data_IF_354061892934
#
_entry.id   IF_354061892934
#
_cell.length_a   1.000
_cell.length_b   1.000
_cell.length_c   1.000
_cell.angle_alpha   90.00
_cell.angle_beta   90.00
_cell.angle_gamma   90.00
#
_symmetry.space_group_name_H-M   'P 1'
#
loop_
_entity.id
_entity.type
_entity.pdbx_description
1 polymer ?
#
# COMPACT_ATOMS: atom_id res chain seq x y z
N UNK A 1 -32.81 37.17 -10.39
CA UNK A 1 -32.04 35.82 -10.91
C UNK A 1 -33.28 34.87 -11.10
N UNK A 2 -32.60 34.66 -12.00
CA UNK A 2 -33.88 33.26 -12.73
C UNK A 2 -33.42 32.14 -11.73
N UNK A 3 -34.38 31.03 -11.71
CA UNK A 3 -34.08 29.59 -11.52
C UNK A 3 -33.21 29.47 -12.02
N UNK A 4 -32.80 29.61 -13.64
CA UNK A 4 -31.58 29.22 -14.23
C UNK A 4 -30.98 29.89 -14.46
N UNK A 5 -30.73 30.90 -13.72
CA UNK A 5 -29.28 31.62 -13.14
C UNK A 5 -28.78 31.08 -12.43
N UNK A 6 -29.66 31.03 -10.79
CA UNK A 6 -29.76 30.18 -9.72
C UNK A 6 -28.74 28.78 -9.59
N UNK A 7 -29.13 27.98 -10.86
CA UNK A 7 -28.46 26.41 -11.21
C UNK A 7 -27.33 26.24 -11.21
N UNK A 8 -27.68 27.79 -12.13
CA UNK A 8 -25.70 28.09 -13.49
C UNK A 8 -24.77 27.83 -12.15
N UNK A 9 -24.95 29.12 -11.55
CA UNK A 9 -24.20 29.45 -9.98
C UNK A 9 -23.63 28.07 -9.20
N UNK A 10 -24.96 27.32 -8.99
CA UNK A 10 -24.62 26.47 -8.26
C UNK A 10 -24.11 25.23 -8.66
N UNK A 11 -24.02 25.14 -9.95
CA UNK A 11 -22.93 24.07 -11.01
C UNK A 11 -21.51 24.37 -10.98
N UNK A 12 -21.25 26.07 -10.98
CA UNK A 12 -19.94 26.60 -11.19
C UNK A 12 -19.82 26.58 -9.68
N UNK A 13 -19.97 27.18 -8.81
CA UNK A 13 -19.89 26.17 -7.07
C UNK A 13 -19.31 25.21 -7.17
N UNK A 14 -19.98 24.51 -7.67
CA UNK A 14 -19.52 23.25 -7.22
C UNK A 14 -18.20 22.34 -8.22
N UNK A 15 -17.91 22.96 -9.22
CA UNK A 15 -17.19 22.78 -10.24
C UNK A 15 -15.91 23.41 -9.58
N UNK A 16 -16.24 24.79 -9.38
CA UNK A 16 -14.96 25.59 -8.64
C UNK A 16 -14.20 24.64 -7.05
N UNK A 17 -14.92 24.13 -6.53
CA UNK A 17 -15.17 23.09 -5.26
C UNK A 17 -13.99 21.83 -5.66
N UNK A 18 -14.62 20.96 -7.09
CA UNK A 18 -14.28 19.83 -7.39
C UNK A 18 -12.76 20.02 -8.12
N UNK A 19 -12.99 21.15 -8.76
CA UNK A 19 -11.07 21.65 -9.28
C UNK A 19 -10.15 22.10 -7.92
N UNK A 20 -10.42 22.38 -6.99
CA UNK A 20 -9.56 22.74 -5.75
C UNK A 20 -9.44 22.12 -5.44
N UNK A 21 -10.20 20.56 -5.48
CA UNK A 21 -9.93 19.10 -4.42
C UNK A 21 -8.45 18.84 -5.29
N UNK A 22 -8.95 18.33 -6.82
CA UNK A 22 -7.97 17.92 -7.72
C UNK A 22 -6.91 18.78 -7.49
N UNK A 23 -6.86 20.07 -7.38
CA UNK A 23 -5.46 20.43 -7.32
C UNK A 23 -4.42 20.80 -6.45
N UNK A 24 -5.13 20.18 -4.88
CA UNK A 24 -4.69 19.52 -3.57
C UNK A 24 -4.30 18.36 -3.55
N UNK A 25 -4.86 17.42 -4.54
CA UNK A 25 -4.62 15.55 -3.95
C UNK A 25 -3.16 15.38 -4.44
N UNK A 26 -2.57 14.18 -3.49
CA UNK A 26 -1.25 14.26 -3.69
C UNK A 26 -1.09 12.83 -4.30
N UNK A 27 -2.45 12.20 -5.22
CA UNK A 27 -2.18 11.22 -6.39
C UNK A 27 -2.36 12.25 -7.67
N UNK A 28 -1.43 11.78 -8.70
CA UNK A 28 -1.73 12.71 -10.12
C UNK A 28 -2.97 12.09 -10.99
N UNK A 29 -3.71 13.11 -11.38
CA UNK A 29 -4.87 13.41 -11.91
C UNK A 29 -4.89 13.30 -13.54
N UNK A 30 -5.27 13.18 -14.00
CA UNK A 30 -5.67 13.48 -15.79
C UNK A 30 -7.17 13.40 -16.38
N UNK A 31 -7.52 14.09 -16.55
CA UNK A 31 -8.85 13.60 -17.61
C UNK A 31 -9.19 13.93 -18.71
N UNK A 32 -9.52 13.51 -19.50
CA UNK A 32 -9.78 13.97 -21.19
C UNK A 32 -11.09 13.56 -21.29
N UNK A 33 -11.38 14.53 -22.51
CA UNK A 33 -12.84 14.73 -22.90
C UNK A 33 -13.06 13.43 -23.95
N UNK A 34 -14.39 13.23 -24.44
CA UNK A 34 -14.82 12.62 -25.63
C UNK A 34 -13.92 12.02 -26.90
N UNK A 35 -12.85 13.17 -27.22
CA UNK A 35 -12.50 13.28 -27.90
C UNK A 35 -10.92 12.77 -27.57
N UNK A 36 -10.94 12.02 -26.66
CA UNK A 36 -9.33 11.96 -25.78
C UNK A 36 -8.57 13.48 -25.53
N UNK A 37 -8.80 14.88 -25.70
CA UNK A 37 -8.29 16.03 -25.05
C UNK A 37 -8.06 16.28 -23.75
N UNK A 38 -6.77 16.30 -23.09
CA UNK A 38 -6.66 16.61 -21.97
C UNK A 38 -7.23 17.83 -21.84
N UNK A 39 -8.13 17.63 -20.56
CA UNK A 39 -8.79 18.84 -19.83
C UNK A 39 -8.61 18.89 -18.13
N UNK A 40 -8.19 17.75 -17.49
CA UNK A 40 -7.62 17.97 -16.32
C UNK A 40 -6.09 17.75 -16.65
N UNK A 41 -4.63 18.81 -15.72
CA UNK A 41 -3.78 18.10 -15.36
C UNK A 41 -3.27 18.30 -13.87
N UNK A 42 -3.30 17.88 -12.50
CA UNK A 42 -3.07 18.41 -11.68
C UNK A 42 -1.83 18.31 -11.38
N UNK A 43 -1.42 19.73 -10.32
CA UNK A 43 0.05 19.66 -10.28
C UNK A 43 0.97 18.25 -9.58
N UNK A 44 -0.12 17.35 -8.62
CA UNK A 44 0.91 16.28 -8.52
C UNK A 44 0.90 15.36 -9.71
N UNK A 45 -0.04 15.00 -11.05
CA UNK A 45 0.65 14.72 -12.50
C UNK A 45 1.94 15.08 -12.71
N UNK A 46 1.54 16.49 -12.82
CA UNK A 46 2.89 17.35 -13.33
C UNK A 46 4.53 17.13 -12.60
N UNK A 47 4.54 16.76 -11.30
CA UNK A 47 5.36 16.53 -10.44
C UNK A 47 5.97 15.47 -11.33
N UNK A 48 4.70 14.39 -10.76
CA UNK A 48 5.21 12.34 -11.36
C UNK A 48 5.60 12.49 -12.68
N UNK A 49 5.34 13.27 -13.37
CA UNK A 49 5.34 12.66 -14.88
C UNK A 49 6.51 14.37 -15.59
N UNK A 50 6.75 15.12 -14.68
CA UNK A 50 7.97 16.28 -15.10
C UNK A 50 7.41 17.21 -16.44
N UNK A 51 6.12 16.90 -16.58
CA UNK A 51 5.38 17.53 -17.86
C UNK A 51 4.62 18.68 -16.82
N UNK A 52 4.33 19.86 -17.35
CA UNK A 52 3.60 21.18 -17.28
C UNK A 52 2.03 20.89 -17.84
N UNK A 53 1.04 20.97 -16.75
CA UNK A 53 -0.04 21.68 -17.35
C UNK A 53 -0.45 22.49 -18.55
N UNK A 54 0.17 23.67 -18.62
CA UNK A 54 0.29 24.55 -19.83
C UNK A 54 0.70 23.73 -21.12
N UNK A 55 1.52 22.38 -21.11
CA UNK A 55 1.94 22.01 -22.08
C UNK A 55 1.13 20.74 -23.09
N UNK A 56 0.28 20.19 -22.01
CA UNK A 56 -0.52 18.95 -22.37
C UNK A 56 -1.93 19.66 -22.40
N UNK A 57 -2.69 20.60 -21.67
CA UNK A 57 -4.18 21.01 -21.76
C UNK A 57 -4.45 20.85 -22.82
N UNK A 58 -5.69 20.28 -23.35
CA UNK A 58 -6.26 20.82 -24.48
C UNK A 58 -5.86 19.76 -26.01
N UNK A 59 -4.24 19.64 -25.77
CA UNK A 59 -3.80 18.32 -26.66
C UNK A 59 -4.38 16.87 -26.52
N UNK A 60 -4.50 15.98 -27.32
CA UNK A 60 -4.90 14.72 -27.66
C UNK A 60 -3.87 14.12 -26.50
N UNK A 61 -4.65 13.29 -25.68
CA UNK A 61 -3.45 12.53 -24.54
C UNK A 61 -2.34 11.64 -25.49
N UNK A 62 -2.50 10.99 -26.57
CA UNK A 62 -1.34 10.12 -27.49
C UNK A 62 -0.64 10.97 -28.06
N UNK A 63 -0.96 12.36 -28.52
CA UNK A 63 0.54 13.39 -28.66
C UNK A 63 1.00 13.93 -27.32
N UNK A 64 0.23 14.13 -26.83
CA UNK A 64 1.51 14.54 -25.45
C UNK A 64 2.40 13.67 -25.06
N UNK A 65 2.14 12.49 -24.69
CA UNK A 65 3.00 11.50 -24.53
C UNK A 65 3.48 10.62 -25.97
N UNK A 66 5.32 11.35 -25.96
CA UNK A 66 5.76 11.45 -27.65
C UNK A 66 6.00 9.83 -28.13
N UNK A 67 5.66 8.90 -27.00
CA UNK A 67 6.21 7.31 -27.22
C UNK A 67 4.43 6.84 -27.83
N UNK A 68 3.48 7.50 -27.32
CA UNK A 68 2.01 6.49 -27.49
C UNK A 68 1.48 6.82 -28.75
N UNK A 69 0.93 6.07 -29.63
CA UNK A 69 0.01 6.24 -30.69
C UNK A 69 -1.84 5.58 -29.96
N UNK A 70 -2.66 6.47 -30.88
CA UNK A 70 -3.96 5.73 -30.72
C UNK A 70 -4.19 4.83 -30.53
N UNK A 71 -3.63 3.92 -31.32
CA UNK A 71 -3.82 2.21 -30.63
C UNK A 71 -3.19 1.65 -29.47
N UNK A 72 -2.65 2.76 -28.77
CA UNK A 72 -1.75 2.14 -27.64
C UNK A 72 -2.40 2.76 -26.48
N UNK A 73 -2.78 4.20 -26.98
CA UNK A 73 -3.71 4.81 -25.70
C UNK A 73 -4.48 3.79 -24.94
N UNK A 74 -4.43 4.60 -23.42
CA UNK A 74 -5.31 3.43 -22.56
C UNK A 74 -6.50 4.30 -22.15
N UNK A 75 -6.78 5.85 -22.66
CA UNK A 75 -7.86 6.78 -22.54
C UNK A 75 -8.90 5.98 -23.94
N UNK A 76 -8.33 6.38 -25.02
CA UNK A 76 -9.08 5.72 -25.96
C UNK A 76 -9.63 4.39 -25.79
N UNK A 77 -8.75 3.23 -25.09
CA UNK A 77 -9.18 2.13 -24.70
C UNK A 77 -10.63 1.70 -23.95
N UNK A 78 -10.28 2.53 -23.12
CA UNK A 78 -11.24 2.92 -21.84
C UNK A 78 -12.23 3.48 -22.51
N UNK A 79 -12.03 4.18 -22.90
CA UNK A 79 -13.45 4.80 -23.77
C UNK A 79 -13.89 4.20 -24.64
N UNK A 80 -12.93 3.63 -25.65
CA UNK A 80 -13.81 2.62 -26.29
C UNK A 80 -14.52 1.18 -25.88
N UNK A 81 -14.16 1.16 -24.89
CA UNK A 81 -14.61 -0.24 -24.05
C UNK A 81 -15.73 -0.03 -23.25
N UNK A 82 -15.37 1.21 -22.35
CA UNK A 82 -16.62 1.28 -20.83
C UNK A 82 -16.18 0.75 -20.31
N UNK A 83 -14.61 -0.36 -19.86
CA UNK A 83 -14.62 -1.13 -18.95
C UNK A 83 -13.05 -0.48 -18.36
N UNK A 84 -12.93 -0.07 -17.17
CA UNK A 84 -11.52 0.29 -16.74
C UNK A 84 -10.54 -0.33 -16.50
N UNK A 85 -9.54 0.11 -16.34
CA UNK A 85 -7.82 -0.38 -16.37
C UNK A 85 -7.72 -0.39 -14.73
N UNK A 86 -7.34 -1.08 -13.93
CA UNK A 86 -7.04 -1.18 -12.46
C UNK A 86 -5.03 -1.37 -12.21
N UNK A 87 -5.66 -1.05 -10.70
CA UNK A 87 -4.13 -1.39 -10.46
C UNK A 87 -2.92 -1.69 -11.55
N UNK A 88 -2.63 -0.72 -12.64
CA UNK A 88 -1.80 -1.16 -13.74
C UNK A 88 -0.17 -0.54 -13.17
N UNK A 89 0.55 -1.26 -13.23
CA UNK A 89 2.48 -0.13 -13.06
C UNK A 89 2.98 -0.52 -14.36
N UNK A 90 3.48 -0.19 -14.67
CA UNK A 90 4.20 0.00 -15.79
C UNK A 90 5.09 1.65 -16.35
N UNK A 91 5.88 1.77 -17.26
CA UNK A 91 6.62 2.98 -17.51
C UNK A 91 5.41 3.98 -18.40
N UNK A 92 5.25 5.07 -17.54
CA UNK A 92 4.23 5.93 -17.80
C UNK A 92 4.92 7.05 -19.01
N UNK A 93 6.07 7.15 -18.30
CA UNK A 93 6.62 8.76 -19.32
C UNK A 93 7.93 8.21 -18.87
N UNK A 94 9.02 9.42 -19.52
CA UNK A 94 10.60 9.12 -19.91
C UNK A 94 11.45 10.55 -19.33
N UNK A 95 11.87 10.18 -18.05
CA UNK A 95 12.79 11.78 -18.14
C UNK A 95 14.45 11.11 -18.57
N UNK A 96 14.62 12.41 -19.35
CA UNK A 96 16.20 11.56 -20.19
C UNK A 96 16.44 10.46 -20.64
N UNK A 97 15.53 9.69 -20.94
CA UNK A 97 15.80 8.24 -21.43
C UNK A 97 15.40 7.57 -20.43
N UNK A 98 15.05 7.88 -19.06
CA UNK A 98 14.92 6.99 -17.88
C UNK A 98 13.79 6.88 -18.00
N UNK A 99 13.09 5.54 -17.90
CA UNK A 99 11.62 5.53 -17.67
C UNK A 99 10.94 5.85 -16.38
N UNK A 100 9.91 6.51 -15.91
CA UNK A 100 9.73 6.38 -14.37
C UNK A 100 8.07 5.61 -14.75
N UNK A 101 8.08 4.93 -13.46
CA UNK A 101 7.25 4.08 -13.32
C UNK A 101 6.47 4.52 -12.30
N UNK A 102 4.83 4.51 -12.78
CA UNK A 102 3.47 4.79 -11.86
C UNK A 102 2.77 3.57 -11.89
N UNK A 103 2.34 3.47 -10.48
CA UNK A 103 0.86 3.24 -10.38
C UNK A 103 -0.22 3.58 -10.54
N UNK A 104 -1.24 2.85 -11.15
CA UNK A 104 -2.59 3.93 -11.78
C UNK A 104 -3.66 2.88 -11.92
N UNK A 105 -4.68 3.25 -12.01
CA UNK A 105 -6.07 2.87 -12.58
C UNK A 105 -6.87 3.92 -13.47
N UNK A 106 -7.14 3.82 -14.46
CA UNK A 106 -7.73 4.45 -15.24
C UNK A 106 -9.51 4.13 -15.68
N UNK A 107 -10.74 4.69 -15.40
CA UNK A 107 -11.63 4.90 -15.50
C UNK A 107 -12.41 5.65 -16.10
N UNK A 108 -13.31 5.06 -16.54
CA UNK A 108 -14.77 5.94 -17.68
C UNK A 108 -15.35 6.68 -16.68
N UNK A 109 -15.81 7.98 -17.16
CA UNK A 109 -16.53 8.75 -16.74
C UNK A 109 -17.77 8.56 -17.81
N UNK A 110 -19.33 7.96 -17.09
CA UNK A 110 -20.18 7.47 -17.78
C UNK A 110 -21.36 8.09 -17.50
N UNK A 111 -22.52 8.46 -18.68
CA UNK A 111 -23.76 9.85 -18.04
C UNK A 111 -24.49 9.49 -19.24
N UNK A 112 -25.73 8.48 -18.41
CA UNK A 112 -26.98 8.20 -19.29
C UNK A 112 -26.34 6.71 -20.28
N UNK A 113 -25.85 6.22 -19.88
CA UNK A 113 -25.04 4.77 -20.10
C UNK A 113 -24.02 5.03 -21.06
N UNK A 114 -23.51 6.26 -21.77
CA UNK A 114 -22.59 6.86 -22.74
C UNK A 114 -21.28 7.11 -21.86
N UNK A 115 -19.93 6.72 -22.65
CA UNK A 115 -18.62 7.28 -21.68
C UNK A 115 -18.62 8.58 -22.31
N UNK A 116 -18.53 9.82 -21.48
CA UNK A 116 -18.22 11.22 -21.95
C UNK A 116 -17.01 11.65 -21.94
N UNK A 117 -15.73 10.89 -20.91
CA UNK A 117 -14.74 11.41 -20.88
C UNK A 117 -13.57 9.68 -20.13
N UNK A 118 -12.72 10.75 -19.81
CA UNK A 118 -11.67 9.62 -19.25
C UNK A 118 -10.66 9.67 -18.29
N UNK A 119 -10.44 9.62 -16.98
CA UNK A 119 -9.56 9.87 -15.93
C UNK A 119 -8.84 8.98 -15.37
N UNK A 120 -7.56 8.85 -15.03
CA UNK A 120 -6.53 8.23 -14.83
C UNK A 120 -5.95 9.01 -13.34
N UNK A 121 -5.97 7.98 -12.09
CA UNK A 121 -5.52 8.38 -10.76
C UNK A 121 -4.12 7.70 -10.92
N UNK A 122 -3.40 8.36 -10.55
CA UNK A 122 -2.10 8.17 -10.51
C UNK A 122 -1.16 7.49 -9.10
N UNK A 123 -0.33 7.23 -9.10
CA UNK A 123 0.68 7.39 -7.79
C UNK A 123 2.28 6.72 -8.16
N UNK A 124 2.36 7.65 -7.38
CA UNK A 124 4.14 7.64 -7.49
C UNK A 124 4.44 6.91 -6.75
N UNK A 125 5.40 5.70 -6.76
CA UNK A 125 6.02 4.87 -6.06
C UNK A 125 6.78 5.66 -5.13
N UNK A 126 7.72 6.32 -5.05
CA UNK A 126 8.25 7.18 -3.67
C UNK A 126 7.15 7.75 -3.15
N UNK A 127 6.15 8.87 -3.59
CA UNK A 127 5.18 9.13 -2.68
C UNK A 127 4.78 8.04 -1.76
N UNK A 128 4.33 7.07 -2.12
CA UNK A 128 3.55 5.66 -1.41
C UNK A 128 4.82 4.89 -0.32
N UNK A 129 5.71 5.03 -0.81
CA UNK A 129 6.82 5.03 0.18
C UNK A 129 6.83 5.95 1.56
N UNK A 130 6.66 6.84 1.40
CA UNK A 130 7.48 8.13 1.75
C UNK A 130 5.90 8.18 2.86
N UNK A 131 4.90 8.51 2.50
CA UNK A 131 4.07 7.88 3.23
C UNK A 131 3.65 6.81 4.16
N UNK A 132 4.07 5.67 3.76
CA UNK A 132 4.29 4.45 4.47
C UNK A 132 5.47 4.24 5.88
N UNK A 133 6.43 5.21 5.16
CA UNK A 133 7.59 5.25 5.67
C UNK A 133 6.78 6.49 7.08
N UNK A 134 6.26 7.32 6.95
CA UNK A 134 6.22 8.47 7.44
C UNK A 134 4.79 7.94 8.57
N UNK A 135 4.03 6.62 8.36
CA UNK A 135 2.54 6.32 8.68
C UNK A 135 3.59 5.29 10.12
N UNK A 136 4.90 4.58 9.62
CA UNK A 136 5.51 4.06 10.75
C UNK A 136 6.49 4.55 11.45
N UNK A 137 6.92 5.44 10.71
CA UNK A 137 7.53 6.95 12.14
C UNK A 137 6.54 7.48 12.81
N UNK A 138 5.25 7.47 12.32
CA UNK A 138 4.29 8.37 13.54
C UNK A 138 3.75 7.42 14.30
N UNK A 139 3.76 6.23 13.93
CA UNK A 139 3.76 5.20 15.08
C UNK A 139 4.73 5.16 15.75
N UNK A 140 5.72 5.43 15.17
CA UNK A 140 7.11 5.42 16.40
C UNK A 140 7.16 6.38 17.05
N UNK A 141 6.91 7.42 16.56
CA UNK A 141 6.72 9.24 17.33
C UNK A 141 6.02 9.26 18.27
N UNK A 142 3.91 8.52 18.22
CA UNK A 142 3.50 8.74 18.96
C UNK A 142 3.47 8.49 20.23
N UNK A 143 4.65 7.49 20.25
CA UNK A 143 5.14 7.10 22.09
C UNK A 143 4.99 8.63 22.77
N UNK A 144 5.51 10.07 22.43
CA UNK A 144 5.69 10.88 23.01
C UNK A 144 5.15 12.24 23.18
N UNK A 145 3.17 11.82 22.84
CA UNK A 145 2.13 12.54 22.68
C UNK A 145 1.49 12.77 23.19
N UNK A 146 0.82 12.53 24.46
CA UNK A 146 -0.48 13.45 25.11
C UNK A 146 -2.04 13.13 24.28
N UNK A 147 -2.46 12.10 24.90
CA UNK A 147 -4.16 12.32 24.93
C UNK A 147 -4.93 13.09 24.56
N UNK A 148 -5.88 13.07 23.65
CA UNK A 148 -7.18 13.42 23.30
C UNK A 148 -8.08 12.60 23.70
N UNK A 149 -9.49 13.15 23.77
CA UNK A 149 -10.85 12.11 24.78
C UNK A 149 -11.42 11.31 23.97
N UNK A 150 -10.90 10.49 22.70
CA UNK A 150 -11.34 9.30 21.88
C UNK A 150 -10.57 8.86 21.49
N UNK A 151 -9.23 8.70 21.45
CA UNK A 151 -8.66 7.84 21.08
C UNK A 151 -7.91 6.78 21.70
N UNK A 152 -8.31 5.33 21.57
CA UNK A 152 -8.02 3.91 22.81
C UNK A 152 -6.41 3.89 22.63
N UNK A 153 -5.83 4.68 23.62
CA UNK A 153 -4.52 4.81 24.41
C UNK A 153 -3.55 4.04 23.25
N UNK A 154 -2.89 4.11 22.12
CA UNK A 154 -1.98 3.35 21.73
C UNK A 154 -0.61 3.22 22.84
N UNK A 155 -0.88 2.20 23.36
CA UNK A 155 0.82 1.66 23.91
C UNK A 155 2.05 2.28 23.46
N UNK A 156 3.16 2.84 24.19
CA UNK A 156 4.30 3.39 23.65
C UNK A 156 5.08 2.52 22.40
N UNK A 157 4.54 1.28 22.00
CA UNK A 157 5.51 0.59 21.47
C UNK A 157 4.69 0.00 20.18
N UNK A 158 3.56 0.61 20.24
CA UNK A 158 2.65 0.34 18.92
C UNK A 158 1.59 -0.39 18.64
N UNK A 159 1.10 -1.23 20.07
CA UNK A 159 0.40 -1.74 20.25
C UNK A 159 -1.27 -1.16 20.85
N UNK A 160 -2.38 -1.66 21.04
CA UNK A 160 -4.10 -1.53 21.20
C UNK A 160 -4.31 -2.47 21.90
N UNK A 161 -3.73 -3.77 21.96
CA UNK A 161 -4.87 -4.92 22.12
C UNK A 161 -3.93 -5.80 22.95
N UNK A 162 -4.55 -6.20 23.96
CA UNK A 162 -4.49 -7.76 24.97
C UNK A 162 -4.83 -9.11 24.57
N UNK A 163 -4.64 -9.98 25.28
CA UNK A 163 -5.79 -10.81 25.64
C UNK A 163 -7.00 -10.61 26.16
N UNK A 164 -7.02 -9.87 27.35
CA UNK A 164 -8.58 -9.46 27.74
C UNK A 164 -9.19 -8.37 27.20
N UNK A 165 -8.88 -8.12 25.34
CA UNK A 165 -9.74 -7.48 24.60
C UNK A 165 -10.46 -8.76 23.72
N UNK A 166 -9.42 -10.09 23.71
CA UNK A 166 -10.72 -11.09 22.93
C UNK A 166 -11.94 -11.74 23.31
N UNK A 167 -12.78 -10.86 23.12
CA UNK A 167 -14.16 -11.27 23.19
C UNK A 167 -14.57 -12.33 22.55
N UNK A 168 -14.50 -13.66 23.82
CA UNK A 168 -15.39 -14.85 23.43
C UNK A 168 -15.43 -15.96 24.96
N UNK A 169 -16.73 -16.37 24.64
CA UNK A 169 -17.01 -17.17 26.11
C UNK A 169 -16.71 -18.92 25.55
N UNK A 170 -16.61 -19.27 24.17
CA UNK A 170 -16.90 -20.24 24.02
C UNK A 170 -15.30 -21.02 24.33
N UNK A 171 -15.93 -22.87 24.32
CA UNK A 171 -14.39 -23.27 25.36
C UNK A 171 -13.17 -23.37 24.15
N UNK A 172 -13.68 -23.64 22.89
CA UNK A 172 -12.50 -23.25 21.69
C UNK A 172 -11.41 -21.65 22.05
N UNK A 173 -12.21 -20.67 21.90
CA UNK A 173 -11.38 -19.62 22.37
C UNK A 173 -10.59 -19.43 24.04
N UNK A 174 -11.30 -19.84 24.63
CA UNK A 174 -10.67 -20.17 25.79
C UNK A 174 -8.97 -21.24 25.88
N UNK A 175 -9.26 -22.58 24.96
CA UNK A 175 -8.14 -22.76 24.65
C UNK A 175 -7.08 -22.44 23.57
N UNK A 176 -7.63 -21.59 22.33
CA UNK A 176 -6.98 -20.45 21.89
C UNK A 176 -6.31 -19.50 22.62
N UNK A 177 -6.98 -19.54 23.46
CA UNK A 177 -5.71 -17.85 24.00
C UNK A 177 -5.15 -18.84 25.42
N UNK A 178 -5.77 -19.76 25.62
CA UNK A 178 -4.25 -20.48 26.54
C UNK A 178 -2.69 -21.08 25.60
N UNK A 179 -3.19 -21.64 24.66
CA UNK A 179 -2.37 -21.95 23.71
C UNK A 179 -1.49 -20.75 23.32
N UNK A 180 -1.99 -19.36 22.67
CA UNK A 180 -1.47 -18.26 22.19
C UNK A 180 -0.50 -17.75 23.32
N UNK A 181 -1.02 -17.64 24.96
CA UNK A 181 -0.25 -17.60 26.46
C UNK A 181 1.07 -18.82 26.14
N UNK A 182 0.98 -19.81 25.92
CA UNK A 182 2.61 -20.59 25.89
C UNK A 182 3.17 -20.07 24.48
N UNK A 183 2.71 -20.02 23.38
CA UNK A 183 3.87 -19.62 22.53
C UNK A 183 4.24 -18.14 22.41
N UNK A 184 3.36 -17.23 23.48
CA UNK A 184 3.86 -16.39 23.52
C UNK A 184 5.11 -16.30 24.55
N UNK A 185 5.33 -16.85 25.23
CA UNK A 185 7.01 -17.18 26.08
C UNK A 185 7.81 -17.43 25.23
N UNK A 186 7.69 -17.80 23.85
CA UNK A 186 8.69 -18.62 22.88
C UNK A 186 9.12 -17.50 22.14
N UNK A 187 10.27 -18.00 21.10
CA UNK A 187 10.30 -16.71 20.03
C UNK A 187 9.77 -17.54 18.89
N UNK A 188 9.56 -18.46 18.70
CA UNK A 188 8.93 -19.31 17.81
C UNK A 188 8.50 -18.19 16.96
N UNK A 189 8.32 -18.43 15.50
CA UNK A 189 7.30 -17.69 14.42
C UNK A 189 5.82 -18.15 14.19
N UNK A 190 4.96 -17.41 14.60
CA UNK A 190 3.55 -17.53 14.50
C UNK A 190 2.78 -17.77 13.13
N UNK A 191 2.01 -18.35 12.49
CA UNK A 191 1.14 -18.40 11.60
C UNK A 191 -0.66 -18.47 12.49
N UNK A 192 -0.98 -17.54 12.50
CA UNK A 192 -2.65 -16.91 12.45
C UNK A 192 -3.22 -17.26 11.34
N UNK A 193 -3.67 -18.70 11.34
CA UNK A 193 -5.12 -18.41 10.08
C UNK A 193 -6.48 -18.08 10.65
N UNK A 194 -7.75 -17.46 9.77
CA UNK A 194 -8.63 -17.14 10.08
C UNK A 194 -9.17 -16.60 9.17
N UNK A 195 -10.58 -16.46 9.15
CA UNK A 195 -11.07 -15.34 8.31
C UNK A 195 -11.27 -14.58 8.41
N UNK A 196 -11.20 -13.43 7.40
CA UNK A 196 -11.50 -12.19 7.38
C UNK A 196 -12.51 -11.14 9.22
N UNK A 197 -11.83 -10.31 9.81
CA UNK A 197 -12.88 -10.18 10.72
C UNK A 197 -12.86 -10.65 12.14
N UNK A 198 -11.87 -11.76 11.92
CA UNK A 198 -11.76 -12.89 13.51
C UNK A 198 -11.08 -12.71 14.46
N UNK A 199 -10.28 -10.97 14.37
CA UNK A 199 -9.02 -10.87 15.30
C UNK A 199 -8.01 -10.98 15.11
N UNK A 200 -7.43 -11.66 14.07
CA UNK A 200 -6.17 -12.12 13.59
C UNK A 200 -4.90 -10.96 14.27
N UNK A 201 -5.68 -9.40 13.82
CA UNK A 201 -5.13 -8.92 14.24
C UNK A 201 -4.60 -8.57 15.98
N UNK A 202 -5.89 -8.19 16.97
CA UNK A 202 -6.27 -8.70 18.22
C UNK A 202 -4.94 -9.50 18.70
N UNK A 203 -5.13 -11.41 17.73
CA UNK A 203 -4.54 -11.98 18.64
C UNK A 203 -3.00 -11.74 18.41
N UNK A 204 -2.68 -11.03 17.49
CA UNK A 204 -1.26 -10.85 17.19
C UNK A 204 -0.84 -10.16 17.87
N UNK A 205 -0.92 -8.91 18.26
CA UNK A 205 -0.49 -7.97 19.34
C UNK A 205 -1.03 -8.17 21.06
N UNK A 206 -1.60 -9.47 21.12
CA UNK A 206 -2.04 -10.14 22.35
C UNK A 206 -0.42 -11.08 22.61
N UNK A 207 -0.33 -11.85 21.76
CA UNK A 207 0.95 -12.55 21.90
C UNK A 207 2.45 -11.54 21.70
N UNK A 208 1.92 -10.73 21.15
CA UNK A 208 3.20 -9.76 21.73
C UNK A 208 3.08 -8.87 23.19
N UNK A 209 2.56 -8.64 23.78
CA UNK A 209 2.16 -7.66 24.49
C UNK A 209 2.64 -8.71 26.02
N UNK A 210 2.07 -10.21 25.82
CA UNK A 210 2.05 -11.07 26.92
C UNK A 210 3.92 -11.56 27.08
N UNK A 211 4.93 -11.10 26.21
CA UNK A 211 6.20 -11.25 26.61
C UNK A 211 6.78 -10.26 26.19
N UNK A 212 6.08 -9.21 25.33
CA UNK A 212 7.53 -8.23 24.75
C UNK A 212 6.73 -6.81 24.81
N UNK A 213 5.84 -6.48 25.72
CA UNK A 213 5.19 -5.36 25.87
C UNK A 213 5.86 -4.33 26.28
N UNK A 214 7.22 -4.11 26.24
CA UNK A 214 8.29 -3.11 25.78
C UNK A 214 9.01 -3.07 24.83
N UNK A 215 8.63 -4.24 24.16
CA UNK A 215 9.18 -4.03 22.62
C UNK A 215 8.22 -3.50 21.73
N UNK A 216 8.76 -3.03 20.49
CA UNK A 216 8.26 -2.73 19.53
C UNK A 216 7.22 -3.71 18.49
N UNK A 217 6.28 -3.30 17.84
CA UNK A 217 5.49 -4.07 17.47
C UNK A 217 5.10 -3.43 16.11
N UNK A 218 5.41 -3.92 14.86
CA UNK A 218 5.28 -3.28 13.29
C UNK A 218 4.49 -4.08 12.91
N UNK A 219 3.35 -3.63 12.37
CA UNK A 219 2.41 -4.54 11.52
C UNK A 219 2.19 -3.85 9.74
N UNK A 220 2.21 -5.09 9.38
CA UNK A 220 2.17 -4.53 7.59
C UNK A 220 1.02 -5.40 7.11
N UNK A 221 0.10 -4.73 6.26
CA UNK A 221 -0.84 -5.96 5.51
C UNK A 221 -0.33 -6.14 4.03
N UNK A 222 0.20 -6.74 3.65
CA UNK A 222 1.25 -7.28 2.41
C UNK A 222 0.28 -7.02 1.37
N UNK A 223 -1.16 -7.00 1.57
CA UNK A 223 -2.24 -7.19 0.33
C UNK A 223 -2.57 -5.58 -0.02
N UNK A 224 -1.87 -4.53 1.00
CA UNK A 224 -1.93 -3.57 0.69
C UNK A 224 -0.64 -2.43 -0.04
N UNK A 225 -0.19 -3.63 0.01
CA UNK A 225 1.96 -3.24 -0.37
C UNK A 225 2.01 -3.52 -2.20
N UNK A 226 2.05 -3.47 -2.89
CA UNK A 226 2.64 -3.48 -3.99
C UNK A 226 4.24 -4.40 -3.78
N UNK A 227 3.83 -5.56 -4.38
CA UNK A 227 5.27 -6.86 -4.49
C UNK A 227 6.54 -6.00 -4.35
N UNK A 228 7.06 -5.33 -5.80
CA UNK A 228 7.97 -4.49 -5.64
C UNK A 228 8.27 -3.61 -4.87
N UNK A 229 7.12 -3.20 -4.07
CA UNK A 229 7.90 -2.05 -2.90
C UNK A 229 7.59 -3.00 -1.49
N UNK A 230 7.23 -3.87 -1.60
CA UNK A 230 6.72 -4.86 0.03
C UNK A 230 8.46 -5.34 0.30
N UNK A 231 9.03 -5.65 -0.81
CA UNK A 231 10.57 -6.18 -0.77
C UNK A 231 11.45 -5.30 -0.21
N UNK A 232 11.32 -4.11 -0.64
CA UNK A 232 12.32 -2.64 -0.30
C UNK A 232 11.72 -2.31 1.18
N UNK A 233 10.67 -2.60 1.61
CA UNK A 233 10.02 -2.07 2.79
C UNK A 233 10.28 -3.25 3.84
N UNK A 234 10.63 -4.53 3.20
CA UNK A 234 10.77 -5.88 4.82
C UNK A 234 12.16 -5.99 4.77
N UNK A 235 13.29 -5.63 3.75
CA UNK A 235 14.44 -5.94 3.48
C UNK A 235 15.22 -4.59 3.89
N UNK A 236 14.93 -3.22 3.62
CA UNK A 236 15.54 -2.25 3.37
C UNK A 236 16.23 -2.06 1.33
N UNK A 237 16.98 -0.80 1.73
CA UNK A 237 17.49 -0.80 0.07
C UNK A 237 18.48 -0.05 0.32
N UNK A 238 19.61 0.02 -0.70
CA UNK A 238 20.76 0.89 -0.45
C UNK A 238 20.84 2.17 -2.00
N UNK A 239 21.29 3.17 -2.07
CA UNK A 239 20.99 3.95 -2.63
C UNK A 239 21.60 3.15 -4.34
N UNK A 240 21.17 4.06 -5.33
CA UNK A 240 21.15 3.20 -6.12
C UNK A 240 20.90 1.91 -6.92
N UNK A 241 20.49 0.94 -5.88
CA UNK A 241 19.49 -0.44 -6.17
C UNK A 241 18.72 -0.16 -6.95
N UNK A 242 17.57 0.92 -7.29
CA UNK A 242 16.47 0.60 -8.60
C UNK A 242 16.37 2.22 -9.07
N UNK A 243 15.89 2.87 -9.60
CA UNK A 243 15.84 4.29 -10.08
C UNK A 243 14.80 4.92 -8.90
N UNK A 244 15.71 6.02 -8.48
CA UNK A 244 14.75 6.51 -7.38
C UNK A 244 15.23 6.00 -5.06
N UNK A 245 16.10 4.72 -5.53
CA UNK A 245 16.72 4.20 -4.31
C UNK A 245 17.37 5.11 -3.52
N UNK A 246 17.16 4.94 -2.27
CA UNK A 246 17.49 5.85 -0.83
C UNK A 246 18.12 4.72 0.25
N UNK A 247 18.99 5.05 0.84
CA UNK A 247 19.42 4.32 1.65
C UNK A 247 18.38 4.51 3.24
N UNK A 248 17.67 2.96 2.87
CA UNK A 248 16.40 3.08 4.12
C UNK A 248 16.64 1.43 4.54
N UNK A 249 16.45 1.33 5.85
CA UNK A 249 16.57 0.29 6.84
C UNK A 249 15.31 -0.24 6.50
N UNK A 250 15.15 -1.43 6.15
CA UNK A 250 13.66 -2.37 6.57
C UNK A 250 12.96 -2.45 7.50
N UNK A 251 12.00 -3.42 7.21
CA UNK A 251 11.21 -3.36 8.95
C UNK A 251 11.69 -4.22 9.83
N UNK A 252 12.19 -5.43 8.98
CA UNK A 252 12.98 -6.42 10.00
C UNK A 252 14.41 -5.84 10.57
N UNK A 253 15.13 -4.66 10.30
CA UNK A 253 15.96 -4.10 11.26
C UNK A 253 15.29 -2.68 12.17
N UNK A 254 14.24 -2.37 11.42
CA UNK A 254 13.58 -1.47 12.76
C UNK A 254 12.57 -1.62 13.69
N UNK A 255 11.84 -3.24 13.48
CA UNK A 255 11.78 -4.01 14.43
C UNK A 255 12.78 -4.57 15.76
N UNK A 256 13.70 -4.66 15.43
CA UNK A 256 15.08 -5.00 16.50
C UNK A 256 14.43 -6.16 17.25
N UNK A 257 14.79 -6.17 18.25
CA UNK A 257 14.36 -7.15 19.19
C UNK A 257 12.65 -7.86 19.45
N UNK A 258 11.94 -6.90 18.68
CA UNK A 258 10.67 -6.68 19.24
C UNK A 258 9.76 -7.78 18.19
N UNK A 259 8.75 -7.08 17.57
CA UNK A 259 8.09 -8.14 16.60
C UNK A 259 7.42 -7.37 15.36
N UNK A 260 7.86 -8.66 14.07
CA UNK A 260 6.92 -7.77 13.01
C UNK A 260 5.83 -8.72 12.50
N UNK A 261 5.04 -7.86 12.29
CA UNK A 261 3.50 -8.83 11.95
C UNK A 261 3.20 -8.39 10.78
N UNK A 262 3.08 -9.64 9.67
CA UNK A 262 3.01 -9.81 8.37
C UNK A 262 1.16 -9.99 8.65
N UNK A 263 0.28 -9.55 7.89
CA UNK A 263 -0.81 -9.50 7.73
C UNK A 263 -1.17 -10.17 6.30
N UNK A 264 -2.05 -10.52 5.87
CA UNK A 264 -2.37 -11.07 4.55
C UNK A 264 -0.57 -12.05 3.87
N UNK A 265 -0.51 -12.81 4.52
CA UNK A 265 0.98 -13.39 4.35
C UNK A 265 0.45 -13.97 2.65
N UNK A 266 -0.41 -14.93 2.36
CA UNK A 266 -0.87 -15.11 1.27
C UNK A 266 -1.23 -14.17 -0.17
N UNK A 267 -0.73 -12.96 0.36
CA UNK A 267 -1.32 -12.22 -0.75
C UNK A 267 0.19 -11.99 -1.68
N UNK A 268 1.42 -12.01 -0.54
CA UNK A 268 2.63 -12.33 -1.05
C UNK A 268 3.03 -13.12 -2.66
N UNK A 269 3.77 -12.78 -3.65
CA UNK A 269 4.24 -13.90 -4.92
C UNK A 269 4.86 -14.88 -4.02
N UNK A 270 5.09 -16.36 -4.76
CA UNK A 270 6.24 -17.22 -4.31
C UNK A 270 7.35 -17.18 -4.25
N UNK A 271 7.79 -16.00 -5.36
CA UNK A 271 9.20 -15.27 -5.11
C UNK A 271 9.53 -14.57 -4.03
N UNK A 272 8.83 -13.73 -3.96
CA UNK A 272 8.67 -13.09 -2.17
C UNK A 272 8.92 -13.75 -0.99
N UNK A 273 7.96 -14.82 -1.17
CA UNK A 273 8.18 -15.93 -0.19
C UNK A 273 9.12 -16.36 -0.10
N UNK A 274 9.76 -16.83 -1.50
CA UNK A 274 11.31 -17.13 -1.49
C UNK A 274 12.06 -16.48 -0.65
N UNK A 275 12.41 -15.11 -0.77
CA UNK A 275 13.55 -14.36 -0.26
C UNK A 275 12.96 -14.40 1.43
N UNK A 276 11.70 -14.49 2.06
CA UNK A 276 10.85 -14.26 3.44
C UNK A 276 11.32 -15.60 3.62
N UNK A 277 11.46 -16.98 3.30
CA UNK A 277 11.78 -18.20 3.59
C UNK A 277 13.53 -18.20 4.23
N UNK A 278 14.60 -17.33 2.77
CA UNK A 278 15.72 -17.34 3.16
C UNK A 278 16.09 -16.62 4.07
N UNK A 279 15.83 -15.74 4.30
CA UNK A 279 16.16 -14.40 5.66
C UNK A 279 15.96 -14.91 7.18
N UNK A 280 14.43 -16.35 6.87
CA UNK A 280 14.15 -16.72 8.40
C UNK A 280 15.47 -17.44 8.69
N UNK A 281 15.61 -18.41 7.64
CA UNK A 281 16.58 -19.77 7.48
C UNK A 281 18.13 -19.42 8.27
N UNK A 282 18.45 -17.99 7.58
CA UNK A 282 19.70 -17.47 7.33
C UNK A 282 19.78 -16.51 8.68
N UNK A 283 18.36 -16.27 10.13
CA UNK A 283 18.58 -15.29 10.46
C UNK A 283 19.19 -14.16 10.00
N UNK A 284 19.16 -12.96 8.79
CA UNK A 284 19.58 -12.26 7.99
C UNK A 284 18.93 -12.11 7.01
N UNK A 285 19.23 -10.42 6.69
CA UNK A 285 18.22 -10.00 6.11
C UNK A 285 19.47 -9.83 4.94
N UNK A 286 19.16 -9.04 3.71
CA UNK A 286 19.91 -8.05 2.96
C UNK A 286 19.17 -7.21 2.42
N UNK A 287 19.65 -5.60 2.53
CA UNK A 287 18.81 -4.95 1.92
C UNK A 287 18.64 -4.95 0.29
N UNK A 288 17.86 -3.94 -0.41
CA UNK A 288 18.23 -4.45 -2.33
C UNK A 288 19.34 -3.33 -2.61
N UNK A 289 20.04 -3.95 -3.37
CA UNK A 289 21.38 -3.74 -3.95
C UNK A 289 22.61 -3.83 -3.20
N UNK A 290 22.42 -4.27 -1.56
CA UNK A 290 23.47 -4.34 -0.68
C UNK A 290 23.85 -5.95 -0.76
N UNK A 291 25.70 -5.84 -0.63
CA UNK A 291 26.40 -6.99 -0.18
C UNK A 291 26.10 -7.19 0.88
N UNK A 292 25.90 -6.48 2.20
CA UNK A 292 25.93 -6.58 3.53
C UNK A 292 25.09 -7.56 4.24
N UNK A 293 25.16 -8.11 5.11
CA UNK A 293 23.79 -8.53 5.26
C UNK A 293 23.43 -8.00 7.07
N UNK A 294 22.04 -8.07 7.50
CA UNK A 294 21.97 -7.49 8.57
C UNK A 294 21.43 -8.41 9.46
N UNK A 295 21.46 -8.80 10.86
CA UNK A 295 21.06 -9.99 11.46
C UNK A 295 18.93 -9.17 12.02
N UNK A 296 18.49 -10.34 11.62
CA UNK A 296 16.83 -10.53 12.09
C UNK A 296 17.11 -11.02 14.03
N UNK A 297 16.60 -10.00 14.54
CA UNK A 297 16.34 -10.21 16.09
C UNK A 297 14.99 -10.59 15.84
N UNK A 298 14.38 -9.74 15.65
CA UNK A 298 12.32 -9.17 15.75
C UNK A 298 11.86 -11.38 15.70
N UNK A 299 10.74 -11.22 16.61
CA UNK A 299 9.66 -12.49 16.50
C UNK A 299 9.19 -12.20 15.08
N UNK A 300 9.05 -13.30 14.21
CA UNK A 300 7.59 -13.05 13.09
C UNK A 300 6.25 -13.65 13.43
N UNK A 301 5.55 -12.59 13.58
CA UNK A 301 4.02 -13.45 13.48
C UNK A 301 3.31 -13.07 11.91
N UNK A 302 2.85 -14.22 11.55
CA UNK A 302 2.02 -14.04 9.90
C UNK A 302 0.69 -14.27 10.21
N UNK A 303 -0.24 -13.74 9.14
CA UNK A 303 -1.36 -13.77 9.29
C UNK A 303 -2.18 -14.18 7.95
N UNK A 304 -2.88 -14.67 7.97
CA UNK A 304 -3.63 -15.93 6.65
C UNK A 304 -5.43 -15.94 6.76
N UNK A 305 -5.92 -15.14 5.56
CA UNK A 305 -7.66 -15.48 5.73
C UNK A 305 -7.34 -16.76 5.14
N UNK A 306 -6.78 -17.39 4.05
CA UNK A 306 -6.93 -18.61 3.42
C UNK A 306 -6.71 -19.79 4.24
N UNK A 307 -7.25 -21.44 4.38
CA UNK A 307 -6.72 -21.77 5.21
C UNK A 307 -4.88 -22.40 4.48
N UNK A 308 -4.17 -23.08 5.68
CA UNK A 308 -3.24 -23.91 4.30
C UNK A 308 -2.98 -25.18 3.50
N UNK A 309 -3.88 -25.31 3.53
CA UNK A 309 -4.39 -26.50 2.94
C UNK A 309 -5.02 -25.98 1.36
N UNK A 310 -5.92 -24.89 1.36
CA UNK A 310 -6.43 -24.54 0.05
C UNK A 310 -4.76 -23.26 -0.56
N UNK A 311 -3.99 -23.09 0.41
CA UNK A 311 -3.40 -21.92 -0.01
C UNK A 311 -2.44 -22.61 -1.05
N UNK A 312 -1.75 -24.36 -0.12
CA UNK A 312 -0.82 -25.64 -1.11
C UNK A 312 -1.54 -25.84 -2.15
N UNK A 313 -2.72 -26.35 -2.13
CA UNK A 313 -3.36 -26.83 -3.17
C UNK A 313 -3.45 -26.00 -4.27
N UNK A 314 -3.59 -24.86 -4.06
CA UNK A 314 -3.73 -23.53 -5.16
C UNK A 314 -2.03 -23.17 -5.37
N UNK A 315 -1.20 -23.57 -5.00
CA UNK A 315 -0.04 -23.36 -5.01
C UNK A 315 0.42 -21.68 -4.68
N UNK A 316 -0.06 -21.23 -4.08
CA UNK A 316 -0.39 -19.82 -3.30
C UNK A 316 0.55 -19.69 -2.26
N UNK A 317 1.00 -20.51 -1.69
CA UNK A 317 1.86 -20.83 -0.37
C UNK A 317 3.05 -21.55 -0.90
N UNK A 318 4.03 -21.73 -0.66
CA UNK A 318 4.79 -22.58 -0.22
C UNK A 318 5.66 -23.33 0.53
N UNK A 319 5.63 -24.73 0.58
CA UNK A 319 5.35 -26.16 1.73
C UNK A 319 6.66 -25.91 2.71
N UNK A 320 7.75 -25.24 2.07
CA UNK A 320 8.75 -24.98 2.96
C UNK A 320 8.79 -23.84 3.80
N UNK A 321 7.87 -22.84 3.76
CA UNK A 321 7.49 -21.10 4.58
C UNK A 321 6.84 -21.59 5.67
#
# INVERSE_FOLDING_TARGET
MTDEEQYISVLEDKVTCLEEIIQHMNEGVILTDKDCRIIEFNPAKERMEHMRASDVLGTISWEAYSHSSREVSEHQRVFDTGSPILNAYRPHAYVGNIPIYIYYSTYPVIKDGKVIGVYTISRNEETLRELLYETIEKKRSASDVTQGPYTKSYKAHGTSFTFSDFVGSSVKTKELIKDAQIIAATNASVLIIGETGTGKEVLAQSIHNFGREDKRFIGVNCAAIPENLLESILFGSVHGAFTGAVDRQGLFSVAGDGTLFLDEINSMSVAMQAKLLRALQEKCVRPVGSLKEEPIRCRLICASNDSVEELLNERRLRQDL
#
